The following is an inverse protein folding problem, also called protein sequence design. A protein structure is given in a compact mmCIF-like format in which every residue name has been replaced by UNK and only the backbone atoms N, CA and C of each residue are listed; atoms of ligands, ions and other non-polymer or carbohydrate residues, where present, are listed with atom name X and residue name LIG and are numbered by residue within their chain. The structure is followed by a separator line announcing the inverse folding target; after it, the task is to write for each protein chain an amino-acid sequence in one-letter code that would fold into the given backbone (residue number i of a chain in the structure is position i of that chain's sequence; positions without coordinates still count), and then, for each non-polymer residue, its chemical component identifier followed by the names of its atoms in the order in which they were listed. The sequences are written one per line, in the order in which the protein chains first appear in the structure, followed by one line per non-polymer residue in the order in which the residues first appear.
data_IF_136121818004
#
_entry.id   IF_136121818004
#
_cell.length_a   1.000
_cell.length_b   1.000
_cell.length_c   1.000
_cell.angle_alpha   90.00
_cell.angle_beta   90.00
_cell.angle_gamma   90.00
#
_symmetry.space_group_name_H-M   'P 1'
#
loop_
_entity.id
_entity.type
_entity.pdbx_description
1 polymer ?
#
# COMPACT_ATOMS: atom_id res chain seq x y z
N UNK A 1 2.98 12.41 19.90
CA UNK A 1 2.96 13.70 19.79
C UNK A 1 3.60 14.80 19.96
N UNK A 2 3.80 15.78 19.35
CA UNK A 2 4.56 17.05 19.74
C UNK A 2 3.99 17.99 21.21
N UNK A 3 4.25 18.36 21.51
CA UNK A 3 3.69 19.49 22.59
C UNK A 3 4.82 20.60 22.78
N UNK A 4 4.32 21.46 22.77
CA UNK A 4 4.85 22.89 22.75
C UNK A 4 4.11 23.72 24.48
N UNK A 5 5.11 23.63 25.28
CA UNK A 5 5.10 24.52 26.86
C UNK A 5 5.41 25.46 26.53
N UNK A 6 4.67 27.19 27.41
CA UNK A 6 5.94 28.26 27.47
C UNK A 6 5.12 28.91 28.66
N UNK A 7 6.07 29.78 29.21
CA UNK A 7 5.22 30.51 29.91
C UNK A 7 4.93 32.21 29.30
N UNK A 8 3.84 32.14 29.26
CA UNK A 8 3.44 33.55 28.66
C UNK A 8 4.05 34.56 29.83
N UNK A 9 5.05 35.63 29.37
CA UNK A 9 5.65 36.74 29.36
C UNK A 9 5.08 38.03 28.47
N UNK A 10 4.72 37.60 27.67
CA UNK A 10 4.13 38.82 26.19
C UNK A 10 3.31 37.67 25.17
N UNK A 11 2.37 39.21 24.48
CA UNK A 11 1.92 38.45 23.38
C UNK A 11 2.58 38.01 22.30
N UNK A 12 2.50 36.69 21.97
CA UNK A 12 2.74 35.60 20.46
C UNK A 12 1.91 34.84 19.76
N UNK A 13 2.07 34.93 18.15
CA UNK A 13 1.57 34.56 17.75
C UNK A 13 2.32 33.04 17.15
N UNK A 14 1.31 32.34 17.48
CA UNK A 14 2.01 30.86 17.04
C UNK A 14 1.30 30.02 15.95
N UNK A 15 1.72 29.82 14.84
CA UNK A 15 1.46 28.70 14.21
C UNK A 15 1.49 27.15 13.80
N UNK A 16 0.98 26.95 13.37
CA UNK A 16 1.19 25.51 13.42
C UNK A 16 1.36 24.85 12.31
N UNK A 17 2.33 24.43 11.20
CA UNK A 17 2.39 23.29 9.99
C UNK A 17 1.95 21.43 10.19
N UNK A 18 0.93 21.60 9.06
CA UNK A 18 0.71 20.77 8.91
C UNK A 18 1.15 20.22 7.86
N UNK A 19 1.54 18.68 7.54
CA UNK A 19 1.68 17.94 6.04
C UNK A 19 0.80 17.19 6.20
N UNK A 20 0.75 16.54 4.61
CA UNK A 20 -0.19 15.30 4.63
C UNK A 20 0.95 14.06 4.86
N UNK A 21 0.40 13.46 5.19
CA UNK A 21 1.27 11.51 5.18
C UNK A 21 0.91 11.25 4.04
N UNK A 22 1.79 10.59 3.82
CA UNK A 22 2.10 9.77 2.90
C UNK A 22 2.42 8.29 3.00
N UNK A 23 1.85 6.80 2.46
CA UNK A 23 2.21 5.77 2.20
C UNK A 23 3.09 4.93 1.52
N UNK A 24 3.86 4.10 1.79
CA UNK A 24 4.49 2.89 0.48
C UNK A 24 3.64 1.93 0.42
N UNK A 25 3.32 1.75 -0.53
CA UNK A 25 2.76 0.71 -1.16
C UNK A 25 3.43 -0.51 -1.78
N UNK A 26 3.79 -1.90 -1.31
CA UNK A 26 4.53 -2.25 -2.21
C UNK A 26 3.77 -4.02 -2.62
N UNK A 27 3.77 -4.47 -3.79
CA UNK A 27 3.12 -5.44 -4.25
C UNK A 27 4.26 -6.31 -5.22
N UNK A 28 4.28 -7.68 -4.93
CA UNK A 28 4.95 -8.62 -5.72
C UNK A 28 3.77 -9.69 -6.15
N UNK A 29 4.57 -10.65 -7.29
CA UNK A 29 3.91 -11.92 -7.37
C UNK A 29 4.92 -12.81 -7.20
N UNK A 30 3.73 -13.76 -6.60
CA UNK A 30 4.56 -15.34 -6.05
C UNK A 30 4.28 -16.37 -6.54
N UNK A 31 4.62 -17.15 -7.45
CA UNK A 31 6.23 -16.88 -7.54
C UNK A 31 5.89 -15.66 -8.96
N UNK A 32 7.08 -15.30 -8.84
CA UNK A 32 7.13 -13.82 -9.75
C UNK A 32 7.35 -14.37 -11.07
N UNK A 33 7.53 -15.31 -11.63
CA UNK A 33 6.62 -16.27 -13.03
C UNK A 33 5.06 -16.38 -13.36
N UNK A 34 4.49 -15.90 -11.89
CA UNK A 34 2.69 -16.77 -12.01
C UNK A 34 2.27 -15.41 -12.69
N UNK A 35 2.63 -14.03 -12.32
CA UNK A 35 2.07 -13.19 -13.12
C UNK A 35 2.84 -11.79 -12.82
N UNK A 36 1.84 -10.57 -13.09
CA UNK A 36 2.37 -9.62 -13.05
C UNK A 36 1.41 -8.54 -12.25
N UNK A 37 1.78 -7.72 -11.00
CA UNK A 37 0.98 -6.70 -10.86
C UNK A 37 0.79 -4.93 -11.62
N UNK A 38 -0.12 -4.73 -12.52
CA UNK A 38 -0.43 -3.74 -13.24
C UNK A 38 0.65 -3.32 -13.95
N UNK A 39 1.07 -4.64 -14.55
CA UNK A 39 1.89 -4.86 -15.83
C UNK A 39 3.27 -4.95 -15.26
N UNK A 40 3.92 -4.81 -13.95
CA UNK A 40 4.95 -5.19 -13.24
C UNK A 40 5.43 -6.63 -12.63
N UNK A 41 6.39 -6.59 -12.53
CA UNK A 41 6.93 -8.01 -11.34
C UNK A 41 7.00 -7.61 -10.14
N UNK A 42 7.29 -6.14 -10.09
CA UNK A 42 7.10 -5.58 -8.86
C UNK A 42 7.26 -4.02 -8.67
N UNK A 43 5.91 -4.03 -8.02
CA UNK A 43 5.10 -2.69 -7.87
C UNK A 43 5.79 -2.22 -6.40
N UNK A 44 5.77 -0.60 -6.67
CA UNK A 44 6.31 0.28 -5.58
C UNK A 44 5.93 1.50 -5.56
N UNK A 45 5.12 1.91 -5.15
CA UNK A 45 4.50 3.67 -5.19
C UNK A 45 3.89 3.91 -4.07
N UNK A 46 4.16 5.49 -4.06
CA UNK A 46 3.99 6.35 -2.45
C UNK A 46 2.91 7.18 -2.66
N UNK A 47 1.80 6.54 -1.79
CA UNK A 47 0.28 7.49 -2.34
C UNK A 47 0.00 8.44 -0.64
N UNK A 48 -0.58 9.62 -1.59
CA UNK A 48 -1.16 10.34 -0.23
C UNK A 48 -2.01 9.69 0.63
N UNK A 49 -2.15 9.88 2.44
CA UNK A 49 -3.19 9.98 2.99
C UNK A 49 -4.18 9.95 2.29
N UNK A 50 -5.07 8.62 2.77
CA UNK A 50 -6.29 7.89 2.27
C UNK A 50 -6.58 8.48 0.65
N UNK A 51 -5.54 8.63 -0.24
CA UNK A 51 -5.50 7.89 -1.91
C UNK A 51 -6.18 6.45 -2.02
N UNK A 52 -6.92 6.24 -2.86
CA UNK A 52 -7.02 5.11 -3.63
C UNK A 52 -5.93 4.26 -4.36
N UNK A 53 -5.75 3.27 -4.10
CA UNK A 53 -4.45 2.12 -4.54
C UNK A 53 -5.53 1.53 -5.05
N UNK A 54 -4.93 1.08 -6.57
CA UNK A 54 -5.66 -0.48 -7.66
C UNK A 54 -4.59 -0.95 -7.76
N UNK A 55 -4.57 -2.38 -7.21
CA UNK A 55 -3.64 -3.25 -8.07
C UNK A 55 -4.55 -4.31 -8.51
N UNK A 56 -3.88 -4.69 -9.62
CA UNK A 56 -4.12 -5.77 -10.80
C UNK A 56 -3.60 -6.72 -11.19
N UNK A 57 -3.82 -8.02 -10.01
CA UNK A 57 -3.25 -9.11 -10.85
C UNK A 57 -3.63 -9.95 -12.15
N UNK A 58 -2.27 -10.09 -13.04
CA UNK A 58 -2.43 -10.62 -14.47
C UNK A 58 -1.84 -11.92 -14.32
N UNK A 59 -2.47 -12.78 -14.11
CA UNK A 59 -1.57 -14.57 -14.69
C UNK A 59 -1.22 -14.79 -15.67
N UNK A 60 0.41 -15.19 -15.63
CA UNK A 60 1.16 -15.42 -16.99
C UNK A 60 1.01 -16.58 -17.01
N UNK A 61 1.13 -17.39 -18.41
CA UNK A 61 0.36 -18.66 -19.20
C UNK A 61 0.85 -19.90 -18.37
N UNK A 62 -0.53 -20.69 -17.86
CA UNK A 62 -0.19 -21.61 -17.13
C UNK A 62 -0.34 -21.32 -15.84
N UNK A 63 -1.15 -19.94 -15.13
CA UNK A 63 -1.21 -19.66 -14.03
C UNK A 63 -2.39 -19.32 -13.61
N UNK A 64 -2.72 -19.05 -12.47
CA UNK A 64 -4.35 -18.22 -12.18
C UNK A 64 -3.74 -17.95 -10.69
N UNK A 65 -4.04 -16.57 -10.70
CA UNK A 65 -4.34 -15.80 -9.47
C UNK A 65 -5.16 -16.36 -8.33
N UNK A 66 -4.70 -16.31 -7.24
CA UNK A 66 -5.39 -17.42 -6.26
C UNK A 66 -6.35 -16.44 -5.01
N UNK A 67 -4.98 -15.60 -4.66
CA UNK A 67 -5.47 -14.31 -3.49
C UNK A 67 -4.39 -13.66 -3.58
N UNK A 68 -4.60 -12.42 -2.65
CA UNK A 68 -3.38 -11.17 -2.27
C UNK A 68 -3.67 -11.83 -0.81
N UNK A 69 -1.85 -11.81 -0.74
CA UNK A 69 -1.86 -11.55 1.23
C UNK A 69 -0.55 -10.66 1.71
N UNK A 70 -0.67 -10.93 2.72
CA UNK A 70 -0.22 -9.90 3.43
C UNK A 70 0.52 -10.46 4.72
N UNK A 71 1.80 -9.91 4.79
CA UNK A 71 2.84 -10.85 6.44
C UNK A 71 2.57 -12.58 6.64
N UNK A 72 1.72 -12.98 5.26
CA UNK A 72 1.53 -14.32 5.04
C UNK A 72 0.10 -14.55 5.61
N UNK A 73 -0.66 -13.73 5.91
CA UNK A 73 -1.71 -13.85 5.72
C UNK A 73 -2.77 -13.24 4.85
N UNK A 74 -4.27 -14.16 4.39
CA UNK A 74 -4.96 -14.20 3.48
C UNK A 74 -5.69 -12.80 3.79
N UNK A 75 -5.63 -11.50 2.49
CA UNK A 75 -6.15 -10.80 2.71
C UNK A 75 -7.04 -10.56 1.40
N UNK A 76 -7.69 -11.78 1.10
CA UNK A 76 -8.75 -12.15 0.18
C UNK A 76 -8.48 -12.15 -1.50
N UNK A 77 -9.18 -12.87 -2.06
CA UNK A 77 -9.15 -12.87 -3.40
C UNK A 77 -9.91 -12.13 -4.38
N UNK A 78 -10.09 -10.80 -4.03
CA UNK A 78 -10.82 -9.93 -4.85
C UNK A 78 -9.53 -9.75 -5.80
N UNK A 79 -9.72 -9.32 -7.11
CA UNK A 79 -9.03 -8.52 -8.24
C UNK A 79 -9.94 -8.01 -9.44
N UNK A 80 -9.70 -6.78 -9.77
CA UNK A 80 -8.45 -5.87 -8.70
C UNK A 80 -8.60 -5.90 -7.53
N UNK A 81 -7.69 -5.02 -6.79
CA UNK A 81 -7.46 -5.62 -5.39
C UNK A 81 -8.03 -3.66 -5.17
N UNK A 82 -8.96 -3.07 -4.65
CA UNK A 82 -8.98 -1.68 -4.25
C UNK A 82 -8.74 -1.32 -2.45
N UNK A 83 -8.09 -0.08 -1.96
CA UNK A 83 -8.63 0.11 -1.13
C UNK A 83 -7.88 1.58 -0.47
N UNK A 84 -8.12 2.03 0.63
CA UNK A 84 -7.30 3.83 0.74
C UNK A 84 -6.01 3.49 1.16
N UNK A 85 -4.73 4.27 0.93
CA UNK A 85 -3.67 4.24 1.77
C UNK A 85 -3.78 5.06 3.08
N UNK A 86 -3.95 4.29 4.31
CA UNK A 86 -3.81 4.78 5.72
C UNK A 86 -2.63 4.58 6.21
N UNK A 87 -1.85 3.31 5.81
CA UNK A 87 -0.88 2.76 5.90
C UNK A 87 0.32 2.16 5.44
N UNK A 88 1.31 2.22 5.60
CA UNK A 88 2.12 1.36 4.66
C UNK A 88 2.23 -0.28 4.85
N UNK A 89 1.95 -0.63 3.09
CA UNK A 89 1.60 -2.48 2.93
C UNK A 89 2.29 -2.95 1.90
N UNK A 90 2.77 -4.28 2.29
CA UNK A 90 3.38 -5.12 1.69
C UNK A 90 2.81 -6.70 1.55
N UNK A 91 2.32 -6.51 -0.20
CA UNK A 91 1.33 -7.41 -0.40
C UNK A 91 1.49 -8.69 -1.60
N UNK A 92 1.18 -9.67 -1.32
CA UNK A 92 1.90 -10.84 -2.37
C UNK A 92 0.78 -11.08 -3.37
N UNK A 93 0.62 -11.18 -4.21
CA UNK A 93 -0.34 -11.66 -5.35
C UNK A 93 0.87 -13.46 -5.19
N UNK A 94 0.06 -13.89 -4.63
CA UNK A 94 -0.71 -15.29 -5.08
C UNK A 94 -0.98 -16.20 -6.21
N UNK A 95 -0.17 -16.91 -6.93
CA UNK A 95 -0.43 -17.28 -8.21
C UNK A 95 0.01 -19.30 -8.13
N UNK A 96 -0.99 -19.89 -8.67
CA UNK A 96 -1.21 -21.37 -8.90
C UNK A 96 -0.58 -21.78 -10.70
N UNK A 97 0.04 -23.14 -10.63
CA UNK A 97 0.01 -23.43 -11.90
C UNK A 97 -1.38 -24.16 -11.56
N UNK A 98 -1.51 -23.95 -13.03
CA UNK A 98 -2.96 -25.09 -13.61
C UNK A 98 -2.96 -26.49 -13.46
#
# INVERSE_FOLDING_TARGET
EPNLTFIALEDRDLVAHFALKSYTITATAEPEKGGTINGETFFCEEFDHGEEVMLLAEAAEGYEFVNWSEDGEDSGSVNPLVFDATEDRTLLANFQHQ
#
